data_IF_273949418700
#
_entry.id   IF_273949418700
#
_cell.length_a   1.000
_cell.length_b   1.000
_cell.length_c   1.000
_cell.angle_alpha   90.00
_cell.angle_beta   90.00
_cell.angle_gamma   90.00
#
_symmetry.space_group_name_H-M   'P 1'
#
loop_
_entity.id
_entity.type
_entity.pdbx_description
1 polymer ?
#
# COMPACT_ATOMS: atom_id res chain seq x y z
N UNK A 1 0.22 15.23 7.77
CA UNK A 1 0.29 13.91 6.70
C UNK A 1 1.58 14.48 6.57
N UNK A 2 2.20 13.60 5.44
CA UNK A 2 2.87 13.71 4.51
C UNK A 2 2.56 13.41 3.70
N UNK A 3 3.25 14.02 2.51
CA UNK A 3 3.00 14.18 1.01
C UNK A 3 3.45 13.08 0.14
N UNK A 4 3.06 12.57 -1.17
CA UNK A 4 2.88 11.46 -1.65
C UNK A 4 4.57 11.67 -1.81
N UNK A 5 5.77 12.21 -2.12
CA UNK A 5 7.39 12.44 -2.33
C UNK A 5 7.99 11.79 -1.25
N UNK A 6 7.18 11.65 -0.14
CA UNK A 6 8.12 11.97 1.24
C UNK A 6 7.21 10.43 1.01
N UNK A 7 6.34 10.15 1.36
CA UNK A 7 5.48 8.15 1.25
C UNK A 7 6.49 7.60 -0.11
N UNK A 8 6.55 7.61 -0.92
CA UNK A 8 7.17 7.07 -1.61
C UNK A 8 8.76 7.22 -1.87
N UNK A 9 9.22 7.93 -0.91
CA UNK A 9 10.94 7.99 -0.73
C UNK A 9 11.08 6.61 0.35
N UNK A 10 9.96 7.30 1.37
CA UNK A 10 10.17 5.97 2.14
C UNK A 10 9.57 4.23 1.87
N UNK A 11 8.52 4.60 1.08
CA UNK A 11 7.95 2.98 0.41
C UNK A 11 9.59 2.71 -0.16
N UNK A 12 10.71 3.39 -1.28
CA UNK A 12 11.67 3.29 -2.10
C UNK A 12 12.55 2.20 -0.88
N UNK A 13 12.73 3.00 0.51
CA UNK A 13 13.40 2.73 1.33
C UNK A 13 13.76 1.20 2.07
N UNK A 14 12.39 0.66 1.91
CA UNK A 14 11.63 -0.38 2.77
C UNK A 14 11.36 -1.37 1.74
N UNK A 15 10.80 -1.21 0.61
CA UNK A 15 10.50 -1.90 -0.97
C UNK A 15 11.95 -2.60 -1.64
N UNK A 16 12.38 -4.00 -1.48
CA UNK A 16 13.49 -4.57 -2.47
C UNK A 16 12.86 -4.46 -3.62
N UNK A 17 11.74 -4.27 -4.35
CA UNK A 17 10.96 -4.63 -5.38
C UNK A 17 10.47 -3.10 -6.18
N UNK A 18 10.32 -3.52 -7.68
CA UNK A 18 10.37 -2.07 -7.98
C UNK A 18 8.62 -1.51 -7.22
N UNK A 19 8.56 -0.38 -7.62
CA UNK A 19 7.30 0.17 -6.90
C UNK A 19 7.23 1.12 -8.40
N UNK A 20 5.79 0.59 -9.02
CA UNK A 20 5.26 1.08 -10.20
C UNK A 20 3.86 1.11 -10.14
N UNK A 21 2.92 1.33 -9.21
CA UNK A 21 1.79 1.49 -9.00
C UNK A 21 1.53 1.81 -6.97
N UNK A 22 0.80 3.38 -7.22
CA UNK A 22 0.20 3.69 -6.07
C UNK A 22 -1.02 3.95 -6.05
N UNK A 23 -1.75 3.44 -5.01
CA UNK A 23 -2.90 3.65 -4.71
C UNK A 23 -3.04 4.67 -3.32
N UNK A 24 -3.72 5.90 -3.10
CA UNK A 24 -4.44 6.91 -2.70
C UNK A 24 -5.01 6.20 -1.47
N UNK A 25 -5.26 6.60 -0.58
CA UNK A 25 -6.36 6.51 0.26
C UNK A 25 -6.22 7.94 1.14
N UNK A 26 -7.38 7.95 2.30
CA UNK A 26 -7.85 9.01 3.01
C UNK A 26 -6.51 9.37 3.86
N UNK A 27 -5.99 8.10 4.48
CA UNK A 27 -5.30 7.76 5.25
C UNK A 27 -3.77 7.29 5.54
N UNK A 28 -3.96 6.89 4.16
CA UNK A 28 -2.28 5.88 3.15
C UNK A 28 -1.99 5.93 1.87
N UNK A 29 -0.92 5.68 1.68
CA UNK A 29 -0.19 5.95 0.22
C UNK A 29 -0.10 3.97 0.36
N UNK A 30 -0.49 3.59 -0.50
CA UNK A 30 -0.21 1.87 -0.78
C UNK A 30 0.41 1.62 -1.95
N UNK A 31 1.58 0.91 -2.00
CA UNK A 31 2.95 1.13 -2.86
C UNK A 31 2.84 -0.59 -3.29
N UNK A 32 3.13 -0.77 -4.83
CA UNK A 32 2.57 -2.17 -5.49
C UNK A 32 3.70 -2.00 -6.28
N UNK A 33 3.42 -3.42 -6.79
CA UNK A 33 4.23 -3.84 -8.30
C UNK A 33 2.95 -4.14 -9.27
N UNK A 34 2.76 -3.52 -10.63
CA UNK A 34 1.99 -4.13 -11.11
C UNK A 34 2.92 -5.18 -11.77
N UNK A 35 1.73 -6.34 -11.58
CA UNK A 35 1.79 -7.77 -12.43
C UNK A 35 1.56 -8.11 -13.60
N UNK A 36 2.02 -8.52 -14.30
CA UNK A 36 1.12 -9.38 -16.14
C UNK A 36 -0.30 -9.85 -15.48
N UNK A 37 -0.96 -9.64 -16.71
CA UNK A 37 -2.22 -10.08 -16.71
C UNK A 37 -2.32 -12.16 -16.31
N UNK A 38 -2.95 -12.11 -15.68
CA UNK A 38 -3.30 -14.19 -15.24
C UNK A 38 -2.18 -13.90 -13.66
N UNK A 39 -1.66 -13.07 -13.15
CA UNK A 39 -1.10 -13.32 -12.01
C UNK A 39 -1.67 -12.76 -10.72
N UNK A 40 -2.65 -14.04 -10.34
CA UNK A 40 -3.60 -14.12 -9.33
C UNK A 40 -3.25 -14.20 -7.77
N UNK A 41 -1.85 -14.77 -7.86
CA UNK A 41 -1.55 -14.54 -6.30
C UNK A 41 0.08 -14.09 -6.29
N UNK A 42 0.49 -12.95 -5.14
CA UNK A 42 1.39 -12.40 -5.24
C UNK A 42 1.49 -12.67 -3.62
N UNK A 43 3.12 -12.76 -3.16
CA UNK A 43 3.46 -13.05 -2.18
C UNK A 43 5.00 -12.93 -1.12
N UNK A 44 4.99 -12.99 -0.09
CA UNK A 44 5.98 -12.21 0.30
C UNK A 44 6.75 -10.73 -0.06
N UNK A 45 8.12 -10.50 -0.51
CA UNK A 45 8.66 -9.54 -0.97
C UNK A 45 7.87 -8.73 -1.99
N UNK A 46 7.29 -9.50 -2.65
CA UNK A 46 5.85 -8.64 -3.62
C UNK A 46 4.70 -8.08 -3.09
N UNK A 47 5.02 -8.62 -1.55
CA UNK A 47 3.40 -7.39 -0.95
C UNK A 47 3.71 -6.15 -0.75
N UNK A 48 2.27 -5.54 -1.09
CA UNK A 48 2.45 -4.05 -0.48
C UNK A 48 2.71 -3.71 0.41
N UNK A 49 3.84 -2.25 0.28
CA UNK A 49 3.76 -1.69 1.08
C UNK A 49 3.31 -0.66 1.46
N UNK A 50 2.51 -0.31 2.75
CA UNK A 50 1.63 0.98 3.17
C UNK A 50 2.02 1.89 3.90
N UNK A 51 1.90 3.23 3.60
CA UNK A 51 2.87 4.16 4.14
C UNK A 51 1.55 5.29 4.59
N UNK A 52 1.54 5.34 6.35
CA UNK A 52 0.55 5.92 7.07
C UNK A 52 0.79 7.33 6.72
N UNK A 53 -0.28 7.71 6.33
CA UNK A 53 -0.21 9.67 5.71
C UNK A 53 0.19 10.72 7.53
N UNK A 54 -0.39 10.14 8.47
CA UNK A 54 -0.21 10.91 9.47
C UNK A 54 1.25 10.94 9.94
N UNK A 55 1.88 9.63 10.14
CA UNK A 55 2.80 9.35 10.65
C UNK A 55 4.46 9.23 9.82
N UNK A 56 3.86 8.90 8.58
CA UNK A 56 5.21 8.58 7.59
C UNK A 56 5.28 6.76 7.66
N UNK A 57 4.73 6.05 8.41
CA UNK A 57 5.03 4.62 8.87
C UNK A 57 4.76 3.71 7.98
N UNK A 58 5.62 3.36 7.65
CA UNK A 58 6.02 2.13 6.75
C UNK A 58 5.42 0.86 7.64
N UNK A 59 4.09 0.28 7.06
CA UNK A 59 3.31 -0.69 7.36
C UNK A 59 3.33 -2.50 6.36
N UNK A 60 2.53 -3.39 6.98
CA UNK A 60 2.43 -4.42 6.16
C UNK A 60 0.98 -4.31 5.94
N UNK A 61 0.84 -4.77 4.11
CA UNK A 61 -0.77 -4.61 3.96
C UNK A 61 -1.58 -5.31 4.82
N UNK A 62 -1.35 -6.15 5.45
CA UNK A 62 -2.54 -7.26 6.87
C UNK A 62 -2.58 -6.09 7.85
N UNK A 63 -1.53 -5.87 8.13
CA UNK A 63 -1.46 -4.94 9.22
C UNK A 63 -2.20 -3.56 9.18
N UNK A 64 -2.75 -3.15 8.34
CA UNK A 64 -3.01 -1.88 7.51
C UNK A 64 -4.83 -2.20 7.52
N UNK A 65 -5.04 -3.35 6.49
CA UNK A 65 -6.19 -3.70 6.71
C UNK A 65 -7.14 -4.17 8.02
N UNK A 66 -6.40 -4.84 8.88
CA UNK A 66 -6.67 -5.29 10.40
C UNK A 66 -6.64 -4.03 11.70
N UNK A 67 -5.40 -4.09 11.34
CA UNK A 67 -4.85 -3.22 12.81
C UNK A 67 -4.94 -1.34 12.43
N UNK A 68 -5.15 -0.66 11.01
CA UNK A 68 -4.97 0.57 10.91
C UNK A 68 -6.64 1.12 10.67
N UNK A 69 -7.49 0.16 10.51
CA UNK A 69 -9.15 0.28 9.67
C UNK A 69 -8.55 0.50 8.26
N UNK A 70 -7.97 0.01 7.37
CA UNK A 70 -8.40 -0.27 5.77
C UNK A 70 -9.16 -0.36 5.30
N UNK A 71 -9.88 -1.49 5.91
CA UNK A 71 -11.27 -2.41 5.85
C UNK A 71 -12.65 -1.30 6.03
N UNK A 72 -12.12 -0.19 6.42
CA UNK A 72 -13.33 1.12 6.90
C UNK A 72 -13.05 1.92 5.58
N UNK A 73 -12.05 2.01 5.11
CA UNK A 73 -11.80 3.42 3.85
C UNK A 73 -13.15 2.28 2.79
N UNK A 74 -13.61 3.36 2.24
CA UNK A 74 -14.53 3.18 1.47
C UNK A 74 -14.10 2.89 -0.16
N UNK A 75 -12.75 3.58 -0.44
CA UNK A 75 -12.33 3.11 -1.64
C UNK A 75 -11.41 1.51 -1.54
N UNK A 76 -10.92 1.38 -0.69
CA UNK A 76 -10.36 -0.06 -0.42
C UNK A 76 -11.29 -0.99 -0.31
N UNK A 77 -12.73 -1.35 0.21
CA UNK A 77 -13.63 -1.69 0.31
C UNK A 77 -14.36 -2.14 -1.01
N UNK A 78 -14.04 -0.75 -2.15
CA UNK A 78 -14.69 -0.87 -3.31
C UNK A 78 -13.82 -2.18 -4.07
N UNK A 79 -12.16 -1.90 -3.81
CA UNK A 79 -11.57 -2.47 -4.63
C UNK A 79 -10.79 -4.03 -4.60
N UNK A 80 -11.47 -4.44 -3.32
CA UNK A 80 -11.61 -5.65 -3.00
C UNK A 80 -13.08 -6.65 -2.78
N UNK A 81 -13.98 -5.75 -3.53
CA UNK A 81 -15.13 -6.52 -3.55
C UNK A 81 -15.62 -6.74 -4.95
N UNK A 82 -14.21 -6.99 -5.73
CA UNK A 82 -13.99 -7.33 -7.34
C UNK A 82 -13.98 -9.17 -7.47
#
# INVERSE_FOLDING_TARGET
MIKYEDALAIAKSVKTHSITKCTEYTDAYVFAETFPEGVIHVGGNHSPVVVLKETGQPISMPAYVIGYGGILDEKFIKEIKL
#
